data_IF_511302835226
#
_entry.id   IF_511302835226
#
_cell.length_a   1.000
_cell.length_b   1.000
_cell.length_c   1.000
_cell.angle_alpha   90.00
_cell.angle_beta   90.00
_cell.angle_gamma   90.00
#
_symmetry.space_group_name_H-M   'P 1'
#
loop_
_entity.id
_entity.type
_entity.pdbx_description
1 polymer ?
#
# COMPACT_ATOMS: atom_id res chain seq x y z
N UNK A 1 44.10 52.88 5.26
CA UNK A 1 43.12 52.95 4.31
C UNK A 1 43.47 51.60 3.58
N UNK A 2 42.13 50.97 3.51
CA UNK A 2 41.24 49.82 3.30
C UNK A 2 42.16 49.30 1.85
N UNK A 3 42.21 48.02 1.46
CA UNK A 3 41.55 46.96 0.51
C UNK A 3 42.80 45.76 0.13
N UNK A 4 42.60 44.53 0.43
CA UNK A 4 41.71 43.18 0.64
C UNK A 4 41.43 43.34 -1.21
N UNK A 5 41.29 42.02 -1.27
CA UNK A 5 41.17 41.07 -2.17
C UNK A 5 42.41 40.46 -3.24
N UNK A 6 42.92 39.24 -3.46
CA UNK A 6 42.07 38.07 -3.52
C UNK A 6 42.88 36.74 -3.94
N UNK A 7 43.31 35.35 -3.11
CA UNK A 7 43.13 34.02 -3.55
C UNK A 7 42.00 33.76 -4.15
N UNK A 8 42.15 33.12 -5.30
CA UNK A 8 41.50 31.45 -5.64
C UNK A 8 42.27 30.67 -5.65
N UNK A 9 41.88 29.57 -4.50
CA UNK A 9 42.25 28.20 -4.59
C UNK A 9 40.87 27.54 -5.16
N UNK A 10 40.83 27.05 -6.00
CA UNK A 10 39.51 25.79 -6.40
C UNK A 10 38.97 24.80 -5.30
N UNK A 11 38.33 24.32 -5.02
CA UNK A 11 37.79 23.39 -4.29
C UNK A 11 38.10 22.20 -4.85
N UNK A 12 38.76 21.09 -5.09
CA UNK A 12 38.68 19.85 -5.18
C UNK A 12 37.26 19.20 -4.69
N UNK A 13 36.71 18.53 -6.06
CA UNK A 13 35.69 17.87 -5.92
C UNK A 13 35.81 16.25 -5.46
N UNK A 14 35.40 16.24 -4.06
CA UNK A 14 35.91 15.42 -3.14
C UNK A 14 34.54 13.70 -3.69
N UNK A 15 35.15 13.35 -4.51
CA UNK A 15 34.07 12.00 -5.12
C UNK A 15 33.20 11.23 -3.64
N UNK A 16 32.25 11.67 -3.39
CA UNK A 16 31.35 11.16 -2.65
C UNK A 16 31.89 9.99 -2.42
N UNK A 17 32.40 8.70 -2.05
CA UNK A 17 31.84 6.76 -2.31
C UNK A 17 31.13 6.96 -1.85
N UNK A 18 30.10 6.49 -2.36
CA UNK A 18 28.67 6.14 -2.05
C UNK A 18 28.71 5.08 -0.78
N UNK A 19 28.68 5.59 0.48
CA UNK A 19 28.64 4.52 1.79
C UNK A 19 28.31 2.74 1.34
N UNK A 20 28.71 2.07 1.59
CA UNK A 20 28.41 0.36 1.03
C UNK A 20 27.22 0.53 1.95
N UNK A 21 26.23 -0.21 1.61
CA UNK A 21 25.14 -0.30 2.36
C UNK A 21 24.86 -0.90 3.96
N UNK A 22 24.62 -0.92 4.87
CA UNK A 22 25.00 -1.31 6.27
C UNK A 22 24.07 -2.37 5.69
N UNK A 23 24.82 -3.37 6.59
CA UNK A 23 24.56 -4.58 7.10
C UNK A 23 23.12 -4.77 7.06
N UNK A 24 22.37 -5.43 6.68
CA UNK A 24 20.71 -5.77 6.65
C UNK A 24 20.83 -6.50 8.09
N UNK A 25 20.63 -6.13 9.11
CA UNK A 25 20.56 -6.44 10.55
C UNK A 25 19.12 -7.60 10.83
N UNK A 26 19.85 -8.68 10.51
CA UNK A 26 18.40 -10.00 10.33
C UNK A 26 17.62 -9.54 11.54
N UNK A 27 16.39 -9.81 11.50
CA UNK A 27 15.29 -9.63 12.12
C UNK A 27 15.45 -10.53 13.40
N UNK A 28 15.62 -10.21 14.95
CA UNK A 28 15.48 -10.74 16.02
C UNK A 28 14.20 -11.92 15.70
N UNK A 29 14.58 -12.95 16.34
CA UNK A 29 13.51 -14.02 16.74
C UNK A 29 12.08 -13.64 17.69
N UNK A 30 11.95 -12.67 18.07
CA UNK A 30 11.05 -11.59 19.19
C UNK A 30 10.38 -11.20 18.48
N UNK A 31 10.92 -10.34 17.66
CA UNK A 31 10.40 -8.87 16.60
C UNK A 31 9.53 -10.03 15.63
N UNK A 32 10.52 -10.95 14.85
CA UNK A 32 9.82 -11.96 13.69
C UNK A 32 8.31 -12.32 14.27
N UNK A 33 8.23 -12.95 15.69
CA UNK A 33 7.20 -13.23 16.23
C UNK A 33 6.15 -12.49 16.65
N UNK A 34 6.41 -11.10 17.02
CA UNK A 34 5.80 -10.30 17.40
C UNK A 34 4.78 -9.72 15.87
N UNK A 35 5.66 -9.62 14.74
CA UNK A 35 5.24 -9.23 13.63
C UNK A 35 4.12 -10.19 13.30
N UNK A 36 4.30 -11.52 13.52
CA UNK A 36 3.51 -12.78 12.75
C UNK A 36 2.36 -12.47 13.93
N UNK A 37 2.41 -12.66 15.07
CA UNK A 37 1.00 -11.91 15.47
C UNK A 37 0.51 -10.82 15.11
N UNK A 38 1.19 -10.29 14.83
CA UNK A 38 -0.15 -8.94 14.16
C UNK A 38 -0.35 -9.25 13.06
N UNK A 39 0.17 -9.97 11.95
CA UNK A 39 -0.30 -10.53 10.80
C UNK A 39 -1.61 -11.09 10.94
N UNK A 40 -1.46 -12.33 11.63
CA UNK A 40 -2.77 -13.52 11.86
C UNK A 40 -3.51 -12.29 12.70
N UNK A 41 -3.63 -11.59 13.38
CA UNK A 41 -4.80 -10.35 14.20
C UNK A 41 -5.39 -10.10 12.69
N UNK A 42 -5.08 -9.32 11.84
CA UNK A 42 -4.88 -8.99 10.70
C UNK A 42 -5.84 -9.70 9.91
N UNK A 43 -5.24 -10.69 9.93
CA UNK A 43 -5.89 -12.23 9.05
C UNK A 43 -7.92 -12.11 9.55
N UNK A 44 -7.29 -12.07 11.10
CA UNK A 44 -8.77 -12.48 11.35
C UNK A 44 -9.72 -11.37 11.03
N UNK A 45 -9.59 -9.90 11.26
CA UNK A 45 -10.16 -8.51 10.68
C UNK A 45 -10.65 -8.61 9.38
N UNK A 46 -10.03 -9.18 8.53
CA UNK A 46 -9.69 -9.17 7.06
C UNK A 46 -11.30 -10.65 6.48
N UNK A 47 -10.95 -12.06 7.31
CA UNK A 47 -11.99 -12.52 7.25
C UNK A 47 -13.45 -12.07 7.78
N UNK A 48 -13.39 -11.34 9.33
CA UNK A 48 -14.70 -10.54 9.26
C UNK A 48 -15.51 -9.50 8.30
N UNK A 49 -14.45 -8.78 7.77
CA UNK A 49 -14.60 -8.23 6.84
C UNK A 49 -15.48 -8.88 5.52
N UNK A 50 -14.99 -9.94 5.00
CA UNK A 50 -14.62 -11.35 4.05
C UNK A 50 -16.72 -11.15 3.84
N UNK A 51 -17.14 -11.39 5.30
CA UNK A 51 -18.49 -11.91 5.86
C UNK A 51 -19.16 -10.67 5.55
N UNK A 52 -19.08 -9.26 5.51
CA UNK A 52 -20.03 -8.55 5.79
C UNK A 52 -19.73 -7.59 4.26
N UNK A 53 -18.64 -7.64 3.49
CA UNK A 53 -18.35 -7.37 1.78
C UNK A 53 -19.63 -8.31 1.11
N UNK A 54 -19.19 -9.66 1.44
CA UNK A 54 -20.17 -10.55 0.72
C UNK A 54 -21.60 -10.25 0.32
N UNK A 55 -22.12 -9.52 1.43
CA UNK A 55 -23.48 -9.30 1.89
C UNK A 55 -23.87 -7.68 1.14
N UNK A 56 -22.59 -7.06 0.84
CA UNK A 56 -22.63 -5.81 0.63
C UNK A 56 -21.91 -5.43 -0.68
N UNK A 57 -23.06 -5.17 -2.03
CA UNK A 57 -22.50 -5.36 -3.12
C UNK A 57 -21.95 -3.83 -3.63
N UNK A 58 -21.15 -3.64 -3.04
CA UNK A 58 -20.46 -2.42 -3.06
C UNK A 58 -19.01 -2.99 -3.80
N UNK A 59 -18.66 -2.56 -4.78
CA UNK A 59 -17.49 -2.35 -5.75
C UNK A 59 -16.53 -1.90 -4.23
N UNK A 60 -16.48 -0.91 -4.10
CA UNK A 60 -15.64 0.11 -2.59
C UNK A 60 -15.04 -0.78 -2.00
N UNK A 61 -16.23 -1.45 -1.12
CA UNK A 61 -15.18 -2.34 -0.17
C UNK A 61 -15.07 -3.92 -0.38
N UNK A 62 -15.94 -4.06 -1.79
CA UNK A 62 -14.58 -5.44 -2.50
C UNK A 62 -13.15 -4.92 -2.51
N UNK A 63 -12.71 -3.66 -2.91
CA UNK A 63 -11.81 -2.98 -3.68
C UNK A 63 -10.52 -3.26 -2.02
N UNK A 64 -11.86 -2.79 -0.64
CA UNK A 64 -10.93 -2.34 0.20
C UNK A 64 -10.55 -3.93 0.46
N UNK A 65 -11.49 -5.01 0.26
CA UNK A 65 -11.04 -6.26 1.12
C UNK A 65 -10.00 -6.36 0.16
N UNK A 66 -9.47 -6.61 -0.87
CA UNK A 66 -8.55 -7.07 -1.64
C UNK A 66 -7.65 -6.25 -1.51
N UNK A 67 -7.51 -4.74 -1.24
CA UNK A 67 -6.38 -4.43 -0.47
C UNK A 67 -5.49 -4.80 1.03
N UNK A 68 -6.82 -5.38 1.61
CA UNK A 68 -6.23 -6.15 3.06
C UNK A 68 -5.55 -7.33 2.84
N UNK A 69 -5.94 -8.18 1.45
CA UNK A 69 -5.32 -9.65 1.40
C UNK A 69 -3.97 -9.15 0.77
N UNK A 70 -3.93 -8.29 0.30
CA UNK A 70 -2.54 -7.88 -0.29
C UNK A 70 -1.38 -7.55 0.73
N UNK A 71 -1.96 -6.67 1.46
CA UNK A 71 -1.13 -5.95 2.30
C UNK A 71 -0.73 -7.15 3.50
N UNK A 72 -1.17 -8.00 3.89
CA UNK A 72 -1.14 -9.19 4.88
C UNK A 72 -0.27 -10.24 3.56
N UNK A 73 -0.57 -10.12 2.29
CA UNK A 73 0.24 -11.30 2.04
C UNK A 73 1.69 -10.58 1.46
N UNK A 74 2.32 -9.28 1.00
CA UNK A 74 3.23 -8.62 0.89
C UNK A 74 3.48 -8.53 2.49
N UNK A 75 3.07 -7.88 3.43
CA UNK A 75 3.45 -8.30 4.53
C UNK A 75 4.76 -9.86 5.20
N UNK A 76 3.71 -9.98 4.71
CA UNK A 76 3.88 -11.76 4.97
C UNK A 76 5.13 -12.76 4.12
N UNK A 77 5.40 -12.24 3.38
CA UNK A 77 6.72 -12.52 2.24
C UNK A 77 7.59 -11.40 2.55
N UNK A 78 7.41 -10.27 2.61
CA UNK A 78 8.81 -9.53 3.35
C UNK A 78 9.13 -10.02 5.25
N UNK A 79 8.19 -10.55 5.61
CA UNK A 79 8.21 -11.04 6.90
C UNK A 79 9.64 -12.08 6.61
N UNK A 80 9.01 -13.61 5.36
CA UNK A 80 9.75 -14.54 5.11
C UNK A 80 11.65 -13.87 5.27
N UNK A 81 11.30 -13.03 4.24
CA UNK A 81 13.01 -12.65 4.31
C UNK A 81 13.22 -11.82 5.15
N UNK A 82 12.91 -11.83 6.63
CA UNK A 82 13.59 -11.05 7.39
C UNK A 82 13.34 -9.64 7.28
N UNK A 83 12.34 -8.76 6.86
CA UNK A 83 12.29 -7.47 6.78
C UNK A 83 11.18 -6.71 7.69
N UNK A 84 11.58 -5.67 8.71
CA UNK A 84 10.36 -5.21 9.08
C UNK A 84 9.37 -4.47 8.45
N UNK A 85 8.47 -5.00 8.23
CA UNK A 85 7.15 -4.64 7.29
C UNK A 85 7.32 -3.21 8.14
N UNK A 86 6.87 -3.11 9.34
CA UNK A 86 5.97 -1.83 10.15
C UNK A 86 6.91 -0.61 10.23
N UNK A 87 8.53 -0.96 10.56
CA UNK A 87 8.94 -0.08 10.21
C UNK A 87 9.80 0.53 9.38
N UNK A 88 10.11 -0.57 8.42
CA UNK A 88 10.86 -0.32 7.28
C UNK A 88 9.66 -0.15 6.27
N UNK A 89 8.39 -0.23 6.14
CA UNK A 89 7.28 -0.45 4.89
C UNK A 89 7.33 -1.26 4.35
N UNK A 90 6.73 -1.52 2.93
CA UNK A 90 6.53 -2.98 1.77
C UNK A 90 7.46 -2.51 1.36
N UNK A 91 8.66 -3.54 1.07
CA UNK A 91 9.17 -3.46 -0.20
C UNK A 91 8.19 -4.54 -1.29
N UNK A 92 7.80 -3.78 -1.91
CA UNK A 92 7.04 -4.26 -3.49
C UNK A 92 8.05 -4.03 -4.42
N UNK A 93 7.42 -4.86 -5.41
CA UNK A 93 7.99 -4.61 -6.97
C UNK A 93 6.61 -3.54 -7.87
N UNK A 94 7.26 -3.19 -8.94
CA UNK A 94 6.47 -2.33 -9.51
C UNK A 94 4.87 -3.01 -9.78
N UNK A 95 5.00 -3.93 -10.24
CA UNK A 95 2.87 -4.71 -10.69
C UNK A 95 2.57 -4.38 -9.58
N UNK A 96 3.43 -4.85 -8.17
CA UNK A 96 2.41 -4.86 -6.76
C UNK A 96 2.18 -3.97 -6.65
N UNK A 97 2.83 -2.77 -6.67
CA UNK A 97 2.66 -1.19 -6.45
C UNK A 97 1.68 -1.09 -7.53
N UNK A 98 1.38 -1.15 -8.64
CA UNK A 98 0.01 -0.67 -10.03
C UNK A 98 -0.83 -1.22 -9.31
N UNK A 99 -0.54 -2.40 -8.68
CA UNK A 99 -2.14 -2.98 -8.41
C UNK A 99 -2.42 -2.05 -7.14
N UNK A 100 -1.72 -1.77 -6.00
CA UNK A 100 -2.28 -1.04 -5.10
C UNK A 100 -2.74 0.21 -5.13
N UNK A 101 -2.18 1.00 -5.93
CA UNK A 101 -2.58 2.21 -7.24
C UNK A 101 -3.95 1.98 -7.53
N UNK A 102 -3.99 0.67 -8.36
CA UNK A 102 -5.77 0.95 -8.96
C UNK A 102 -6.54 0.73 -7.70
N UNK A 103 -5.99 -0.27 -6.45
CA UNK A 103 -7.23 -0.64 -6.05
C UNK A 103 -7.52 0.71 -4.87
N UNK A 104 -6.45 1.29 -4.73
CA UNK A 104 -7.13 3.28 -3.97
C UNK A 104 -7.74 3.38 -4.79
N UNK A 105 -7.48 3.85 -6.35
CA UNK A 105 -8.26 4.52 -6.88
C UNK A 105 -9.71 4.23 -7.07
N UNK A 106 -9.70 3.01 -6.78
CA UNK A 106 -11.20 2.23 -6.57
C UNK A 106 -12.03 2.50 -5.73
N UNK A 107 -11.31 2.49 -4.45
CA UNK A 107 -11.97 3.06 -3.48
C UNK A 107 -12.55 4.22 -3.15
N UNK A 108 -11.44 5.14 -3.62
CA UNK A 108 -11.31 6.23 -3.48
C UNK A 108 -12.28 7.30 -4.56
N UNK A 109 -12.45 6.57 -5.47
CA UNK A 109 -13.18 7.66 -6.46
C UNK A 109 -12.29 8.01 -7.81
N UNK A 110 -11.07 7.94 -7.65
CA UNK A 110 -9.61 8.60 -8.30
C UNK A 110 -9.85 8.18 -9.51
N UNK A 111 -11.02 7.11 -9.99
CA UNK A 111 -10.68 6.82 -11.84
C UNK A 111 -11.99 6.53 -12.05
N UNK A 112 -13.19 7.28 -12.92
CA UNK A 112 -13.92 7.09 -13.25
C UNK A 112 -14.27 5.36 -13.33
N UNK A 113 -15.17 4.94 -13.20
CA UNK A 113 -15.56 3.82 -12.80
C UNK A 113 -17.26 3.73 -13.37
N UNK A 114 -17.67 4.31 -14.31
CA UNK A 114 -19.06 4.43 -14.55
C UNK A 114 -19.78 3.38 -13.90
N UNK A 115 -21.21 4.01 -13.33
CA UNK A 115 -21.98 3.04 -11.99
C UNK A 115 -22.64 2.15 -13.16
N UNK A 116 -22.80 1.36 -13.00
CA UNK A 116 -23.82 0.17 -14.45
C UNK A 116 -25.17 0.72 -14.13
N UNK A 117 -25.30 1.00 -15.14
CA UNK A 117 -26.78 1.74 -15.15
C UNK A 117 -28.11 0.88 -14.74
N UNK A 118 -29.04 1.12 -13.65
CA UNK A 118 -29.58 0.08 -13.28
C UNK A 118 -30.78 -0.29 -14.03
N UNK A 119 -31.30 -1.51 -14.21
CA UNK A 119 -31.98 -2.25 -15.10
C UNK A 119 -33.27 -1.29 -14.84
N UNK A 120 -33.76 -1.56 -16.30
CA UNK A 120 -34.88 -0.44 -16.88
C UNK A 120 -35.66 -0.50 -15.42
N UNK A 121 -36.23 0.13 -15.31
CA UNK A 121 -37.56 0.01 -14.36
C UNK A 121 -39.39 -0.28 -15.26
N UNK A 122 -39.76 -1.03 -15.01
CA UNK A 122 -41.16 -1.30 -15.40
C UNK A 122 -41.68 -0.49 -15.73
N UNK A 123 -42.75 -0.31 -16.51
CA UNK A 123 -43.62 1.34 -16.73
C UNK A 123 -44.66 1.14 -15.89
N UNK A 124 -44.98 2.15 -15.09
CA UNK A 124 -45.90 2.10 -13.99
C UNK A 124 -47.47 2.36 -15.00
N UNK A 125 -48.08 1.00 -14.76
CA UNK A 125 -49.17 1.05 -14.97
C UNK A 125 -50.62 2.17 -14.51
N UNK A 126 -50.52 3.17 -15.03
CA UNK A 126 -51.44 4.10 -14.68
C UNK A 126 -52.95 3.90 -15.27
N UNK A 127 -53.57 2.97 -14.00
CA UNK A 127 -54.36 2.42 -14.53
C UNK A 127 -55.58 3.59 -14.54
N UNK A 128 -56.14 3.86 -14.99
CA UNK A 128 -57.23 4.34 -16.15
C UNK A 128 -58.95 3.52 -15.82
N UNK A 129 -59.86 3.38 -14.93
CA UNK A 129 -61.06 2.77 -15.26
C UNK A 129 -61.81 3.61 -13.83
#
# INVERSE_FOLDING_TARGET
MSKVAQTTSGPESQGQAAAAPAPVKMLEPSRKMELSHVLNRMSSVAAVFQVRTDSIANRRFAAFRELMDFYIGTATSNLNVGHDYLFHGLNMTDEQRAEVEKLVATIFGGGEVAEPAAPPQPPSAKGKG
#
